data_IF_516746387076
#
_entry.id   IF_516746387076
#
_cell.length_a   1.000
_cell.length_b   1.000
_cell.length_c   1.000
_cell.angle_alpha   90.00
_cell.angle_beta   90.00
_cell.angle_gamma   90.00
#
_symmetry.space_group_name_H-M   'P 1'
#
loop_
_entity.id
_entity.type
_entity.pdbx_description
1 polymer ?
#
# COMPACT_ATOMS: atom_id res chain seq x y z
N UNK A 1 12.90 39.07 2.59
CA UNK A 1 12.19 38.29 2.31
C UNK A 1 12.82 36.36 2.59
N UNK A 2 11.98 35.97 2.84
CA UNK A 2 12.40 34.53 3.27
C UNK A 2 12.98 34.40 2.27
N UNK A 3 14.14 32.87 2.58
CA UNK A 3 14.74 32.35 1.04
C UNK A 3 14.30 31.40 0.69
N UNK A 4 13.31 31.54 -0.47
CA UNK A 4 12.53 30.65 -1.03
C UNK A 4 13.39 29.98 -1.79
N UNK A 5 12.97 28.75 -1.37
CA UNK A 5 14.09 27.16 -1.72
C UNK A 5 13.27 26.62 -3.57
N UNK A 6 14.13 27.31 -4.06
CA UNK A 6 14.18 26.87 -5.67
C UNK A 6 14.49 25.37 -6.17
N UNK A 7 15.74 24.95 -5.76
CA UNK A 7 16.02 23.89 -5.63
C UNK A 7 16.86 22.89 -4.97
N UNK A 8 16.37 21.71 -4.66
CA UNK A 8 17.47 20.57 -3.82
C UNK A 8 17.37 19.24 -4.34
N UNK A 9 18.53 18.64 -4.13
CA UNK A 9 18.51 17.09 -5.16
C UNK A 9 18.40 16.45 -3.68
N UNK A 10 17.49 15.75 -4.14
CA UNK A 10 17.05 14.21 -2.75
C UNK A 10 17.64 12.98 -3.53
N UNK A 11 18.81 12.64 -2.91
CA UNK A 11 19.26 11.75 -2.97
C UNK A 11 19.78 10.36 -2.11
N UNK A 12 18.63 10.66 -1.19
CA UNK A 12 18.44 9.94 0.42
C UNK A 12 17.33 8.76 -0.55
N UNK A 13 16.95 8.33 0.38
CA UNK A 13 15.90 6.82 0.07
C UNK A 13 14.44 6.85 0.12
N UNK A 14 14.28 8.64 0.19
CA UNK A 14 13.09 9.24 0.16
C UNK A 14 13.01 10.34 1.15
N UNK A 15 11.97 11.16 1.15
CA UNK A 15 11.11 11.67 -0.54
C UNK A 15 12.31 11.87 -1.34
N UNK A 16 11.43 11.43 -2.57
CA UNK A 16 12.43 11.86 -3.89
C UNK A 16 11.76 13.36 -4.47
N UNK A 17 12.80 13.31 -5.41
CA UNK A 17 12.33 14.96 -6.18
C UNK A 17 11.06 14.69 -6.87
N UNK A 18 10.18 15.56 -6.71
CA UNK A 18 8.95 15.10 -7.64
C UNK A 18 9.01 15.55 -9.03
N UNK A 19 8.53 14.75 -10.10
CA UNK A 19 7.98 14.64 -11.35
C UNK A 19 7.77 16.08 -11.60
N UNK A 20 8.36 17.34 -13.05
CA UNK A 20 8.24 18.37 -12.89
C UNK A 20 6.10 18.23 -13.10
N UNK A 21 5.88 17.62 -14.20
CA UNK A 21 4.41 17.26 -14.62
C UNK A 21 3.48 16.95 -12.95
N UNK A 22 4.21 16.32 -12.02
CA UNK A 22 3.49 16.65 -10.89
C UNK A 22 3.49 17.75 -9.77
N UNK A 23 4.63 18.66 -10.11
CA UNK A 23 4.66 19.92 -9.56
C UNK A 23 3.89 20.33 -10.43
N UNK A 24 3.54 20.74 -11.85
CA UNK A 24 2.73 21.40 -12.04
C UNK A 24 1.17 21.05 -12.11
N UNK A 25 1.04 19.84 -11.48
CA UNK A 25 -0.44 19.51 -11.55
C UNK A 25 -1.02 19.79 -9.74
N UNK A 26 -0.04 19.85 -8.39
CA UNK A 26 -0.16 20.42 -7.42
C UNK A 26 -0.39 21.89 -7.48
N UNK A 27 -0.12 22.59 -8.75
CA UNK A 27 -0.81 23.86 -8.63
C UNK A 27 -2.18 24.35 -9.36
N UNK A 28 -2.76 23.17 -9.52
CA UNK A 28 -3.98 23.10 -10.15
C UNK A 28 -5.12 23.69 -9.18
N UNK A 29 -5.93 24.62 -9.91
CA UNK A 29 -6.92 24.83 -9.25
C UNK A 29 -7.64 23.73 -8.14
N UNK A 30 -8.22 23.87 -6.99
CA UNK A 30 -8.76 22.99 -5.98
C UNK A 30 -10.22 22.64 -6.43
N UNK A 31 -10.46 21.76 -7.11
CA UNK A 31 -12.13 21.22 -7.41
C UNK A 31 -12.55 20.19 -6.53
N UNK A 32 -14.04 20.24 -6.37
CA UNK A 32 -15.01 19.62 -5.60
C UNK A 32 -14.58 18.11 -5.74
N UNK A 33 -14.57 17.27 -4.42
CA UNK A 33 -14.37 15.99 -4.71
C UNK A 33 -15.75 14.95 -5.33
N UNK A 34 -16.94 15.71 -5.56
CA UNK A 34 -17.80 15.18 -6.93
C UNK A 34 -17.70 16.19 -7.80
N UNK A 35 -16.80 16.83 -8.20
CA UNK A 35 -16.43 17.14 -9.37
C UNK A 35 -16.52 16.28 -10.42
N UNK A 36 -17.18 16.30 -12.14
CA UNK A 36 -16.73 14.94 -12.57
C UNK A 36 -15.09 14.86 -13.02
N UNK A 37 -14.56 16.33 -13.11
CA UNK A 37 -13.08 16.21 -13.61
C UNK A 37 -12.22 15.83 -12.68
N UNK A 38 -12.67 15.87 -11.35
CA UNK A 38 -12.18 14.88 -10.23
C UNK A 38 -12.62 13.33 -9.86
N UNK A 39 -13.39 13.26 -10.53
CA UNK A 39 -14.08 11.89 -10.88
C UNK A 39 -13.12 11.49 -12.21
N UNK A 40 -12.87 11.70 -12.94
CA UNK A 40 -12.63 11.32 -13.38
C UNK A 40 -10.96 10.81 -13.71
N UNK A 41 -10.41 11.95 -13.00
CA UNK A 41 -8.61 12.19 -12.67
C UNK A 41 -8.89 10.83 -11.57
N UNK A 42 -9.85 10.24 -10.65
CA UNK A 42 -9.53 9.25 -9.91
C UNK A 42 -9.64 8.32 -10.38
N UNK A 43 -10.28 7.85 -11.46
CA UNK A 43 -10.65 6.93 -12.15
C UNK A 43 -8.93 6.66 -13.08
N UNK A 44 -8.82 7.65 -13.84
CA UNK A 44 -7.41 7.36 -14.60
C UNK A 44 -6.43 7.02 -13.52
N UNK A 45 -6.36 7.49 -12.06
CA UNK A 45 -5.44 7.11 -11.10
C UNK A 45 -5.48 5.87 -10.44
N UNK A 46 -6.36 5.27 -10.58
CA UNK A 46 -6.64 4.19 -10.02
C UNK A 46 -6.18 2.96 -11.20
N UNK A 47 -6.63 3.36 -12.47
CA UNK A 47 -6.05 2.58 -13.98
C UNK A 47 -4.75 2.63 -13.87
N UNK A 48 -4.01 3.81 -14.03
CA UNK A 48 -2.21 3.88 -13.88
C UNK A 48 -2.32 3.00 -12.92
N UNK A 49 -2.29 3.24 -11.50
CA UNK A 49 -2.18 2.22 -10.05
C UNK A 49 -2.15 0.99 -10.77
N UNK A 50 -3.08 0.22 -11.07
CA UNK A 50 -3.64 -0.39 -11.71
C UNK A 50 -2.57 -1.47 -12.16
N UNK A 51 -1.95 -0.74 -13.21
CA UNK A 51 -0.56 -1.48 -14.03
C UNK A 51 0.34 -0.95 -13.62
N UNK A 52 0.71 0.05 -12.33
CA UNK A 52 1.87 -0.11 -12.36
C UNK A 52 2.18 -1.64 -10.53
N UNK A 53 0.92 -1.43 -10.51
CA UNK A 53 0.77 -3.07 -9.35
C UNK A 53 1.20 -4.26 -10.30
N UNK A 54 0.63 -4.69 -11.25
CA UNK A 54 0.71 -5.08 -12.23
C UNK A 54 -0.80 -6.48 -11.79
N UNK A 55 -1.81 -5.54 -11.71
CA UNK A 55 -3.24 -6.03 -11.65
C UNK A 55 -4.57 -5.54 -11.51
N UNK A 56 -5.51 -6.48 -11.83
CA UNK A 56 -6.73 -6.10 -12.35
C UNK A 56 -7.58 -5.87 -11.02
N UNK A 57 -6.95 -6.37 -9.69
CA UNK A 57 -7.92 -5.84 -8.52
C UNK A 57 -8.87 -4.63 -9.20
N UNK A 58 -10.02 -4.81 -8.94
CA UNK A 58 -11.08 -3.27 -8.56
C UNK A 58 -10.77 -1.95 -7.63
N UNK A 59 -10.38 -2.84 -6.17
CA UNK A 59 -9.83 -1.73 -5.06
C UNK A 59 -8.51 -1.71 -5.12
N UNK A 60 -7.99 -0.94 -6.29
CA UNK A 60 -6.89 -0.34 -6.45
C UNK A 60 -6.64 1.10 -6.80
N UNK A 61 -6.29 1.94 -5.25
CA UNK A 61 -6.57 2.97 -4.87
C UNK A 61 -5.63 4.13 -4.32
N UNK A 62 -5.10 5.32 -4.63
CA UNK A 62 -5.12 6.11 -3.90
C UNK A 62 -5.46 6.48 -2.80
N UNK A 63 -5.25 6.05 -1.57
CA UNK A 63 -5.47 6.50 -0.01
C UNK A 63 -4.98 7.42 0.42
N UNK A 64 -5.74 8.47 1.05
CA UNK A 64 -5.58 9.63 1.60
C UNK A 64 -4.94 9.32 3.00
N UNK A 65 -3.31 8.76 2.64
CA UNK A 65 -2.31 8.66 4.12
C UNK A 65 -1.02 8.33 3.56
N UNK A 66 -0.35 8.48 4.16
CA UNK A 66 1.12 8.00 3.95
C UNK A 66 1.39 6.34 3.62
N UNK A 67 2.28 5.80 3.14
CA UNK A 67 2.71 4.70 2.85
C UNK A 67 2.43 3.57 4.23
N UNK A 68 2.79 4.35 5.62
CA UNK A 68 2.49 3.58 6.98
C UNK A 68 0.80 3.64 7.20
N UNK A 69 0.15 4.57 6.54
CA UNK A 69 -1.03 4.11 7.01
C UNK A 69 -1.71 3.34 6.08
N UNK A 70 -1.21 3.35 4.68
CA UNK A 70 -1.14 1.77 3.92
C UNK A 70 -0.94 0.10 4.50
N UNK A 71 0.02 0.66 5.26
CA UNK A 71 0.35 -0.55 6.19
C UNK A 71 -0.98 -0.61 7.26
N UNK A 72 -1.19 0.13 7.91
CA UNK A 72 -2.38 0.25 9.10
C UNK A 72 -3.50 -0.29 8.10
N UNK A 73 -3.87 0.46 7.23
CA UNK A 73 -5.12 -0.54 6.23
C UNK A 73 -4.97 -1.73 6.10
N UNK A 74 -3.86 -2.19 5.64
CA UNK A 74 -3.74 -3.73 5.38
C UNK A 74 -4.12 -4.36 6.73
N UNK A 75 -3.74 -4.15 7.77
CA UNK A 75 -3.53 -4.75 8.97
C UNK A 75 -5.23 -4.88 9.70
N UNK A 76 -5.61 -3.63 9.88
CA UNK A 76 -7.12 -3.36 10.03
C UNK A 76 -8.10 -3.72 10.10
N UNK A 77 -8.00 -3.86 8.48
CA UNK A 77 -8.86 -4.74 7.49
C UNK A 77 -8.66 -6.68 7.01
N UNK A 78 -7.75 -6.69 7.57
CA UNK A 78 -7.64 -8.22 7.47
C UNK A 78 -6.77 -9.11 8.69
N UNK A 79 -6.72 -8.49 9.90
CA UNK A 79 -6.65 -9.36 11.26
C UNK A 79 -7.67 -8.99 12.37
N UNK A 80 -7.98 -9.45 12.98
CA UNK A 80 -8.60 -9.11 14.25
C UNK A 80 -7.43 -9.93 15.42
N UNK A 81 -8.73 -9.76 16.70
CA UNK A 81 -8.15 -10.33 17.99
C UNK A 81 -8.28 -12.00 18.18
N UNK A 82 -6.94 -12.77 18.18
CA UNK A 82 -6.15 -13.70 17.88
C UNK A 82 -5.99 -14.36 16.82
N UNK A 83 -6.13 -13.65 15.53
CA UNK A 83 -5.91 -14.27 14.43
C UNK A 83 -4.62 -14.20 14.12
N UNK A 84 -3.66 -15.19 13.47
CA UNK A 84 -2.20 -15.34 13.43
C UNK A 84 -1.41 -14.97 12.35
N UNK A 85 -0.41 -13.90 12.29
CA UNK A 85 0.01 -13.07 11.69
C UNK A 85 1.81 -13.31 11.57
N UNK A 86 2.48 -14.30 10.26
CA UNK A 86 3.51 -14.91 10.05
C UNK A 86 4.10 -13.57 9.67
N UNK A 87 5.42 -12.77 9.81
CA UNK A 87 5.82 -11.30 9.62
C UNK A 87 7.51 -11.78 9.46
N UNK A 88 8.08 -11.53 8.42
CA UNK A 88 9.27 -11.51 7.60
C UNK A 88 10.02 -10.36 8.13
N UNK A 89 11.00 -10.46 8.98
CA UNK A 89 11.60 -8.94 9.53
C UNK A 89 13.30 -9.06 9.23
N UNK A 90 13.82 -8.74 7.93
CA UNK A 90 14.99 -8.27 7.90
C UNK A 90 15.31 -6.55 7.48
N UNK A 91 14.62 -6.04 7.96
CA UNK A 91 14.75 -4.55 8.49
C UNK A 91 13.42 -3.65 9.18
N UNK A 92 13.45 -2.82 9.10
CA UNK A 92 13.06 -1.41 9.72
C UNK A 92 11.30 -1.84 9.65
N UNK A 93 10.87 -1.85 8.52
CA UNK A 93 9.55 -2.16 8.37
C UNK A 93 9.23 -3.27 8.46
N UNK A 94 9.92 -4.36 8.79
CA UNK A 94 9.52 -5.80 9.34
C UNK A 94 8.76 -5.87 10.32
N UNK A 95 9.76 -4.54 10.95
CA UNK A 95 9.48 -4.70 12.19
C UNK A 95 8.24 -3.81 12.95
N UNK A 96 7.64 -2.85 11.91
CA UNK A 96 6.46 -1.94 12.10
C UNK A 96 5.46 -2.48 11.62
N UNK A 97 5.44 -3.34 10.83
CA UNK A 97 4.30 -4.65 10.45
C UNK A 97 3.95 -5.37 11.46
N UNK A 98 5.20 -5.50 12.15
CA UNK A 98 5.06 -6.86 13.64
C UNK A 98 4.12 -5.65 14.77
N UNK A 99 4.34 -4.29 14.80
CA UNK A 99 3.97 -3.61 16.09
C UNK A 99 2.63 -3.12 15.33
N UNK A 100 2.07 -2.92 14.01
CA UNK A 100 0.96 -2.61 13.52
C UNK A 100 0.14 -4.06 13.64
N UNK A 101 0.43 -5.06 13.22
CA UNK A 101 -0.40 -6.42 13.43
C UNK A 101 -0.57 -6.62 14.99
N UNK A 102 -0.07 -6.34 16.34
CA UNK A 102 -0.10 -6.30 17.48
C UNK A 102 -1.01 -5.59 17.82
N UNK A 103 -0.98 -4.42 17.61
CA UNK A 103 -2.09 -3.18 17.69
C UNK A 103 -3.83 -3.75 17.27
N UNK A 104 -3.54 -4.61 15.97
CA UNK A 104 -4.82 -4.43 15.77
C UNK A 104 -5.15 -6.22 16.22
N UNK A 105 -4.80 -6.63 17.16
CA UNK A 105 -5.44 -7.91 18.18
C UNK A 105 -4.52 -9.36 17.73
N UNK A 106 -3.47 -9.66 16.43
CA UNK A 106 -2.78 -10.49 15.95
C UNK A 106 -1.50 -10.96 17.10
N UNK A 107 -1.75 -13.01 17.04
CA UNK A 107 -0.88 -13.24 17.82
C UNK A 107 0.22 -13.06 16.61
N UNK A 108 1.36 -12.17 16.48
CA UNK A 108 2.64 -12.12 15.84
C UNK A 108 3.74 -13.15 15.84
N UNK A 109 3.66 -14.04 14.71
CA UNK A 109 4.73 -15.10 14.53
C UNK A 109 5.82 -14.32 13.81
N UNK A 110 6.98 -13.77 14.59
CA UNK A 110 7.70 -12.70 13.64
C UNK A 110 9.17 -13.81 13.11
N UNK A 111 9.32 -13.90 12.08
CA UNK A 111 10.72 -14.51 11.47
C UNK A 111 11.92 -13.57 11.05
N UNK A 112 12.75 -13.73 12.07
CA UNK A 112 14.17 -12.68 12.09
C UNK A 112 15.10 -13.66 10.68
N UNK A 113 15.53 -12.32 10.55
CA UNK A 113 16.67 -12.48 9.53
C UNK A 113 17.79 -10.91 9.34
N UNK A 114 19.01 -12.24 9.33
CA UNK A 114 19.71 -10.71 9.20
C UNK A 114 19.72 -9.80 8.21
N UNK A 115 19.71 -8.56 8.95
CA UNK A 115 19.54 -7.24 8.21
C UNK A 115 20.79 -7.13 6.74
N UNK A 116 20.33 -6.62 5.77
CA UNK A 116 21.02 -6.68 4.77
C UNK A 116 20.87 -8.00 3.84
N UNK A 117 20.16 -9.04 4.23
CA UNK A 117 19.55 -10.40 3.63
C UNK A 117 18.35 -10.65 3.35
N UNK A 118 18.05 -10.86 2.25
CA UNK A 118 16.39 -11.36 1.80
C UNK A 118 16.67 -12.26 2.49
N UNK A 119 14.99 -12.14 3.03
CA UNK A 119 14.11 -13.08 3.59
C UNK A 119 14.14 -14.78 2.99
N UNK A 120 14.40 -15.29 4.01
CA UNK A 120 14.40 -16.87 3.58
C UNK A 120 12.55 -17.55 3.61
N UNK A 121 12.18 -17.92 2.14
CA UNK A 121 10.66 -17.94 1.72
C UNK A 121 10.71 -19.18 2.80
N UNK A 122 10.94 -20.48 2.76
CA UNK A 122 10.97 -21.53 3.15
C UNK A 122 10.51 -21.26 4.82
N UNK A 123 11.70 -20.23 5.64
CA UNK A 123 11.24 -20.07 7.06
C UNK A 123 10.58 -19.89 7.61
N UNK A 124 9.84 -18.32 5.95
CA UNK A 124 8.75 -17.71 6.62
C UNK A 124 7.57 -18.91 6.68
N UNK A 125 7.38 -19.49 5.81
CA UNK A 125 6.22 -20.59 5.27
C UNK A 125 6.06 -21.28 6.04
N UNK A 126 7.39 -22.38 6.69
CA UNK A 126 7.02 -23.51 7.99
C UNK A 126 6.61 -22.51 9.43
N UNK A 127 6.94 -21.43 10.07
CA UNK A 127 7.21 -20.76 10.76
C UNK A 127 5.78 -20.43 11.67
N UNK A 128 4.19 -21.42 10.43
CA UNK A 128 3.37 -21.41 11.46
C UNK A 128 2.45 -22.22 10.32
N UNK A 129 1.83 -23.69 10.60
CA UNK A 129 0.91 -24.49 9.75
C UNK A 129 -0.19 -23.46 9.35
N UNK A 130 -0.67 -22.56 9.89
CA UNK A 130 -1.87 -22.14 9.51
C UNK A 130 -1.92 -20.65 9.70
N UNK A 131 -1.29 -19.73 9.06
CA UNK A 131 -1.19 -18.62 9.37
C UNK A 131 -3.13 -17.81 9.06
N UNK A 132 -3.58 -16.19 9.57
CA UNK A 132 -4.51 -15.76 8.78
C UNK A 132 -3.42 -15.12 7.28
N UNK A 133 -2.60 -14.09 7.90
CA UNK A 133 -1.48 -13.34 7.35
C UNK A 133 -0.20 -13.77 6.90
N UNK A 134 0.42 -13.75 6.22
CA UNK A 134 1.73 -13.64 6.10
C UNK A 134 2.24 -12.25 5.48
N UNK A 135 3.18 -11.79 5.95
CA UNK A 135 3.78 -10.40 5.51
C UNK A 135 5.16 -10.67 5.31
N UNK A 136 5.33 -9.36 4.13
CA UNK A 136 6.70 -9.24 4.37
C UNK A 136 6.93 -7.80 3.40
N UNK A 137 8.57 -7.38 3.12
CA UNK A 137 8.74 -6.29 2.82
C UNK A 137 9.29 -6.48 1.32
N UNK A 138 8.79 -6.36 -0.32
CA UNK A 138 9.54 -6.88 -0.91
C UNK A 138 10.82 -5.70 -1.41
N UNK A 139 10.65 -4.67 -1.43
CA UNK A 139 12.46 -3.59 -0.87
C UNK A 139 12.81 -3.01 -0.04
N UNK A 140 13.37 -3.80 1.04
CA UNK A 140 13.41 -3.38 2.18
C UNK A 140 14.64 -2.26 2.49
N UNK A 141 14.18 -0.72 2.17
CA UNK A 141 14.48 0.65 2.29
C UNK A 141 15.26 0.93 3.43
N UNK A 142 15.89 0.13 4.42
CA UNK A 142 16.38 0.42 5.58
C UNK A 142 18.18 -0.47 5.22
N UNK A 143 17.77 -1.29 4.33
CA UNK A 143 19.19 -2.25 4.28
C UNK A 143 19.29 -2.07 2.40
N UNK A 144 18.33 -1.77 1.78
CA UNK A 144 18.78 -1.90 0.44
C UNK A 144 18.32 -3.11 -0.58
N UNK A 145 17.67 -3.72 0.32
CA UNK A 145 17.63 -5.47 0.32
C UNK A 145 16.01 -5.94 -0.75
N UNK A 146 16.32 -6.58 -1.80
CA UNK A 146 15.15 -7.31 -2.66
C UNK A 146 14.64 -8.68 -2.07
N UNK A 147 13.63 -8.92 -1.45
CA UNK A 147 12.71 -10.01 -1.18
C UNK A 147 12.27 -10.86 -1.97
N UNK A 148 11.96 -12.01 -2.38
CA UNK A 148 11.88 -12.54 -3.35
C UNK A 148 10.28 -13.24 -2.96
N UNK A 149 9.23 -11.65 -2.98
CA UNK A 149 7.38 -12.17 -2.66
C UNK A 149 6.81 -13.12 -3.23
N UNK A 150 7.68 -13.23 -4.42
CA UNK A 150 6.75 -13.78 -5.79
C UNK A 150 6.80 -15.87 -5.18
N UNK A 151 7.96 -16.16 -4.85
CA UNK A 151 7.88 -17.25 -4.48
C UNK A 151 7.30 -17.66 -2.68
N UNK A 152 6.98 -16.28 -1.86
CA UNK A 152 6.13 -16.88 -0.55
C UNK A 152 4.88 -16.82 -1.31
N UNK A 153 4.07 -15.72 -1.90
CA UNK A 153 3.00 -15.42 -2.62
C UNK A 153 2.75 -17.16 -3.56
N UNK A 154 3.56 -18.09 -4.41
CA UNK A 154 3.40 -19.03 -4.70
C UNK A 154 2.82 -20.15 -3.94
N UNK A 155 3.75 -20.12 -2.67
CA UNK A 155 3.58 -20.90 -1.62
C UNK A 155 3.15 -21.05 -0.20
N UNK A 156 2.14 -20.23 -0.03
CA UNK A 156 1.66 -19.27 0.84
C UNK A 156 0.43 -20.04 1.72
N UNK A 157 -0.43 -21.23 0.48
CA UNK A 157 -1.16 -21.86 0.92
C UNK A 157 -2.11 -20.82 0.85
N UNK A 158 -3.41 -21.47 2.10
CA UNK A 158 -4.74 -20.26 2.36
C UNK A 158 -4.33 -18.72 2.74
N UNK A 159 -3.32 -18.69 3.24
CA UNK A 159 -2.98 -17.23 3.79
C UNK A 159 -3.14 -15.84 3.34
N UNK A 160 -3.59 -14.67 3.42
CA UNK A 160 -3.21 -13.97 2.70
C UNK A 160 -2.13 -13.04 2.64
N UNK A 161 -1.28 -12.89 1.79
CA UNK A 161 -0.37 -12.33 1.51
C UNK A 161 -0.29 -10.61 1.29
N UNK A 162 0.02 -10.43 2.42
CA UNK A 162 0.11 -8.64 2.55
C UNK A 162 2.33 -8.01 2.23
N UNK A 163 2.06 -7.16 0.93
CA UNK A 163 3.31 -6.66 0.97
C UNK A 163 3.52 -4.68 1.06
N UNK A 164 4.45 -4.92 1.58
CA UNK A 164 4.80 -3.80 1.22
C UNK A 164 5.64 -3.20 0.34
N UNK A 165 5.68 -2.22 -0.85
CA UNK A 165 5.94 -2.05 -1.92
C UNK A 165 6.80 -0.69 -1.73
N UNK A 166 6.72 -0.18 -0.52
CA UNK A 166 6.83 1.34 -1.09
C UNK A 166 8.10 1.86 -1.89
N UNK A 167 9.26 0.80 -1.42
CA UNK A 167 10.22 1.81 -2.29
C UNK A 167 10.48 0.64 -3.59
N UNK A 168 9.88 0.08 -3.70
CA UNK A 168 9.70 -0.82 -5.37
C UNK A 168 8.76 -0.48 -6.18
N UNK A 169 7.36 0.18 -5.71
CA UNK A 169 6.25 0.47 -7.09
C UNK A 169 7.01 1.36 -7.89
N UNK A 170 6.45 0.53 -8.98
CA UNK A 170 7.18 1.48 -9.87
C UNK A 170 8.35 2.09 -10.70
N UNK A 171 9.43 1.35 -9.30
CA UNK A 171 10.71 1.17 -9.81
C UNK A 171 11.57 -0.24 -9.74
N UNK A 172 10.57 -1.64 -9.52
CA UNK A 172 10.76 -2.35 -10.27
C UNK A 172 10.01 -3.18 -10.24
N UNK A 173 10.01 -3.86 -11.29
CA UNK A 173 8.69 -5.68 -11.68
C UNK A 173 7.91 -5.28 -10.35
N UNK A 174 6.75 -5.81 -10.53
CA UNK A 174 5.31 -6.18 -9.50
C UNK A 174 4.16 -6.64 -10.54
N UNK A 175 4.21 -7.98 -10.18
CA UNK A 175 2.74 -8.48 -10.53
C UNK A 175 1.99 -9.08 -9.57
N UNK A 176 0.89 -8.19 -8.50
CA UNK A 176 0.48 -8.43 -7.56
C UNK A 176 -0.40 -9.60 -7.86
N UNK A 177 -0.92 -9.63 -8.83
CA UNK A 177 -1.82 -10.82 -9.44
C UNK A 177 -1.66 -11.88 -9.67
N UNK A 178 -0.18 -12.08 -10.82
CA UNK A 178 0.57 -13.56 -10.60
C UNK A 178 1.09 -13.99 -9.31
N UNK A 179 1.88 -12.76 -8.51
CA UNK A 179 2.28 -13.49 -7.20
C UNK A 179 1.90 -13.60 -6.50
N UNK A 180 0.63 -13.58 -6.42
CA UNK A 180 -0.83 -13.67 -5.09
C UNK A 180 -0.85 -12.96 -4.26
N UNK A 181 -0.71 -11.58 -4.00
CA UNK A 181 -0.50 -10.98 -3.20
C UNK A 181 -1.83 -10.28 -3.18
N UNK A 182 -2.21 -10.67 -2.01
CA UNK A 182 -3.73 -10.42 -1.45
C UNK A 182 -3.91 -8.64 -1.35
N UNK A 183 -2.94 -8.33 -0.12
CA UNK A 183 -3.35 -7.05 -0.20
C UNK A 183 -1.35 -6.21 -0.40
N UNK A 184 -1.62 -5.12 -1.13
CA UNK A 184 -0.43 -4.71 -1.27
C UNK A 184 -0.60 -3.09 -0.74
N UNK A 185 0.76 -2.43 -0.37
CA UNK A 185 0.56 -0.85 0.12
C UNK A 185 1.97 -0.75 -0.42
N UNK A 186 2.20 1.13 -0.81
CA UNK A 186 3.26 1.79 -1.20
C UNK A 186 2.83 3.37 -0.68
N UNK A 187 3.88 3.77 -0.88
CA UNK A 187 4.11 5.22 -0.80
C UNK A 187 4.48 6.19 -2.16
N UNK A 188 3.58 7.10 -2.17
CA UNK A 188 4.03 8.32 -3.70
C UNK A 188 5.30 8.68 -3.87
N UNK A 189 6.02 8.71 -2.79
CA UNK A 189 7.54 9.93 -2.44
C UNK A 189 8.77 8.66 -2.80
N UNK A 190 8.17 7.78 -3.29
CA UNK A 190 9.77 7.07 -3.74
C UNK A 190 10.02 7.20 -5.04
N UNK A 191 9.26 5.55 -5.65
CA UNK A 191 9.92 5.53 -7.32
C UNK A 191 8.99 6.01 -7.95
N UNK A 192 8.11 6.60 -7.28
CA UNK A 192 6.56 7.02 -7.93
C UNK A 192 6.79 8.90 -8.47
N UNK A 193 7.96 9.08 -7.60
CA UNK A 193 7.94 10.85 -7.44
C UNK A 193 6.81 11.94 -7.43
N UNK A 194 5.93 11.49 -6.10
CA UNK A 194 5.37 12.54 -5.98
C UNK A 194 5.28 12.16 -4.70
N UNK A 195 4.52 13.85 -4.12
CA UNK A 195 4.72 14.58 -2.68
C UNK A 195 4.03 13.08 -1.99
N UNK A 196 4.56 13.47 -0.19
CA UNK A 196 4.03 12.40 0.48
C UNK A 196 3.16 12.74 0.84
N UNK A 197 1.89 11.83 0.70
CA UNK A 197 0.41 12.08 1.12
C UNK A 197 -0.51 11.22 0.53
N UNK A 198 0.01 10.14 -0.17
CA UNK A 198 -1.31 9.17 -0.46
C UNK A 198 -0.34 7.97 -0.40
N UNK A 199 -1.08 6.96 -0.25
CA UNK A 199 -0.41 5.64 -0.49
C UNK A 199 -1.39 4.38 -1.43
N UNK A 200 -0.58 4.62 -2.75
CA UNK A 200 -0.82 3.67 -3.41
C UNK A 200 -1.42 2.13 -2.73
N UNK A 201 -2.60 1.72 -2.75
CA UNK A 201 -3.09 0.27 -2.68
C UNK A 201 -3.87 -0.63 -3.31
N UNK A 202 -3.87 -1.77 -3.15
CA UNK A 202 -4.46 -2.57 -4.06
C UNK A 202 -5.02 -3.96 -3.08
N UNK A 203 -6.13 -4.20 -3.10
CA UNK A 203 -6.94 -5.70 -2.56
C UNK A 203 -7.41 -6.52 -3.26
N UNK A 204 -6.90 -7.35 -2.94
CA UNK A 204 -7.67 -9.10 -4.53
C UNK A 204 -9.13 -9.12 -3.67
N UNK A 205 -10.20 -9.07 -4.92
CA UNK A 205 -10.94 -9.76 -4.33
C UNK A 205 -11.53 -10.52 -3.32
N UNK A 206 -10.24 -11.88 -3.13
CA UNK A 206 -9.99 -13.06 -1.78
C UNK A 206 -9.84 -12.42 -0.90
N UNK A 207 -9.21 -10.80 -0.60
CA UNK A 207 -9.00 -10.84 0.73
C UNK A 207 -10.14 -9.59 1.22
N UNK A 208 -10.50 -9.08 0.30
CA UNK A 208 -11.87 -8.12 0.29
C UNK A 208 -13.02 -9.00 1.14
N UNK A 209 -13.62 -10.41 0.02
CA UNK A 209 -14.48 -11.17 0.72
C UNK A 209 -13.81 -11.36 1.94
N UNK A 210 -12.74 -11.70 2.60
CA UNK A 210 -12.33 -11.97 4.01
C UNK A 210 -11.76 -11.31 4.76
N UNK A 211 -12.00 -9.67 4.70
CA UNK A 211 -12.19 -8.94 5.53
C UNK A 211 -13.03 -8.38 6.81
N UNK A 212 -12.37 -7.70 7.51
CA UNK A 212 -13.19 -7.01 8.93
C UNK A 212 -14.48 -6.41 8.17
N UNK A 213 -15.28 -6.62 8.63
CA UNK A 213 -17.06 -6.08 8.16
C UNK A 213 -16.67 -4.27 9.02
N UNK A 214 -16.19 -4.21 9.86
CA UNK A 214 -16.25 -3.39 10.30
C UNK A 214 -14.76 -2.93 11.69
N UNK A 215 -14.05 -2.67 10.39
CA UNK A 215 -12.66 -2.50 11.21
C UNK A 215 -12.36 -1.68 12.74
N UNK A 216 -11.68 -1.42 13.17
CA UNK A 216 -11.47 -0.48 14.20
C UNK A 216 -11.19 0.72 13.62
N UNK A 217 -10.62 1.08 12.74
CA UNK A 217 -10.78 2.21 11.99
C UNK A 217 -11.35 2.78 10.81
N UNK A 218 -12.03 3.64 11.35
CA UNK A 218 -13.32 3.64 9.84
C UNK A 218 -12.91 4.69 8.69
N UNK A 219 -11.46 5.25 9.08
CA UNK A 219 -11.01 6.02 8.34
C UNK A 219 -10.07 5.46 7.50
N UNK A 220 -10.05 3.93 7.74
CA UNK A 220 -9.16 3.06 7.02
C UNK A 220 -9.75 1.76 6.48
N UNK A 221 -11.34 1.91 6.36
CA UNK A 221 -12.74 0.71 6.20
C UNK A 221 -12.18 1.06 4.94
N UNK A 222 -11.62 -0.09 4.19
CA UNK A 222 -11.47 -0.63 2.70
C UNK A 222 -12.81 -0.76 2.34
N UNK A 223 -13.82 -1.18 2.70
CA UNK A 223 -15.51 -1.18 2.33
C UNK A 223 -15.94 -0.09 2.39
N UNK A 224 -15.51 0.90 3.18
CA UNK A 224 -16.28 2.50 2.88
C UNK A 224 -15.21 3.21 1.73
N UNK A 225 -14.34 2.80 1.80
CA UNK A 225 -13.34 3.56 0.68
C UNK A 225 -13.58 3.34 -0.48
N UNK A 226 -13.55 1.57 -0.74
CA UNK A 226 -14.36 1.45 -2.48
C UNK A 226 -15.61 2.05 -2.64
N UNK A 227 -16.93 2.33 -1.70
CA UNK A 227 -17.30 2.90 -2.27
C UNK A 227 -17.65 4.09 -2.74
N UNK A 228 -16.50 5.16 -2.32
CA UNK A 228 -15.63 6.25 -2.36
C UNK A 228 -15.97 6.09 -3.91
N UNK A 229 -14.65 5.24 -4.65
CA UNK A 229 -14.18 5.14 -5.80
C UNK A 229 -14.94 4.15 -6.85
N UNK A 230 -16.15 4.12 -6.78
CA UNK A 230 -17.34 3.59 -7.03
C UNK A 230 -17.29 1.84 -7.86
N UNK A 231 -15.57 1.16 -6.43
CA UNK A 231 -15.26 -0.33 -7.16
C UNK A 231 -16.04 -1.01 -6.05
N UNK A 232 -17.02 -0.69 -5.27
CA UNK A 232 -17.34 -1.57 -4.63
C UNK A 232 -18.97 -1.82 -4.09
N UNK A 233 -19.86 -1.52 -5.13
CA UNK A 233 -21.56 -2.01 -4.70
C UNK A 233 -22.58 -1.26 -5.80
N UNK A 234 -21.58 -1.04 -7.23
CA UNK A 234 -22.84 -0.81 -8.49
C UNK A 234 -24.03 0.35 -7.89
N UNK A 235 -23.66 1.26 -7.23
CA UNK A 235 -24.43 1.84 -6.23
C UNK A 235 -23.33 3.68 -6.87
N UNK A 236 -23.69 4.60 -6.71
CA UNK A 236 -23.41 5.52 -7.04
C UNK A 236 -22.05 6.09 -5.80
N UNK A 237 -21.05 6.80 -6.26
CA UNK A 237 -20.01 6.97 -5.17
C UNK A 237 -20.37 7.90 -3.93
N UNK A 238 -19.75 6.93 -2.98
CA UNK A 238 -20.83 7.68 -1.74
C UNK A 238 -19.46 8.77 -0.69
N UNK A 239 -19.82 9.59 -0.33
CA UNK A 239 -19.01 10.34 0.50
C UNK A 239 -18.79 9.77 2.04
N UNK A 240 -17.09 9.69 1.39
CA UNK A 240 -16.35 8.61 2.75
C UNK A 240 -15.70 10.15 3.59
N UNK A 241 -14.90 10.91 2.69
CA UNK A 241 -13.99 12.08 3.43
C UNK A 241 -13.42 12.72 2.46
N UNK A 242 -13.17 14.04 2.59
CA UNK A 242 -12.42 14.84 1.66
C UNK A 242 -11.22 14.30 1.50
N UNK A 243 -10.94 13.40 -0.38
CA UNK A 243 -9.31 13.53 -0.31
C UNK A 243 -8.50 14.37 -0.42
N UNK A 244 -7.29 14.10 -0.83
CA UNK A 244 -6.39 15.40 -1.11
C UNK A 244 -6.51 15.67 -2.61
N UNK A 245 -7.57 16.52 -3.33
CA UNK A 245 -7.50 16.36 -4.66
C UNK A 245 -6.25 16.90 -5.36
N UNK A 246 -5.52 17.68 -4.60
CA UNK A 246 -4.75 18.10 -5.57
C UNK A 246 -3.08 17.17 -5.55
N UNK A 247 -2.95 16.33 -5.07
CA UNK A 247 -2.34 15.41 -4.70
C UNK A 247 -2.92 13.97 -5.36
N UNK A 248 -3.77 13.63 -5.67
CA UNK A 248 -4.40 13.07 -6.56
C UNK A 248 -4.46 13.37 -8.21
N UNK A 249 -4.23 14.70 -8.19
CA UNK A 249 -3.65 15.54 -9.55
C UNK A 249 -2.31 15.35 -9.63
N UNK A 250 -1.50 15.33 -8.65
CA UNK A 250 -0.24 15.19 -9.11
C UNK A 250 0.49 13.35 -8.97
N UNK A 251 -0.51 12.81 -8.59
CA UNK A 251 -0.29 11.31 -9.05
C UNK A 251 -1.14 10.46 -10.03
N UNK A 252 -1.99 11.27 -11.42
CA UNK A 252 -2.31 10.77 -12.61
C UNK A 252 -1.39 11.89 -13.38
N UNK A 253 -0.40 12.55 -13.34
CA UNK A 253 0.01 13.40 -13.98
C UNK A 253 1.06 12.70 -14.86
#
# INVERSE_FOLDING_TARGET
>A
MPNILTSRFLLGPGPSNCYPEVTAALAHPVIGHLDPLFIERLDNTCEGLRTVWGTQNARTLPLSATGSGGMEAAFVNTVDDGDVAVIAVNGLFGERMCEVARRCGATVVRVDHDWGTPIDVERVLTAHPRPKVIAAVHAETSTGVLSDVASLGQNKGDALLIVDAVTSIGGLELLADDWGIDVGYAGTQKCLGVPPGLSPFTMSGRAFERRIENPRSWYLDVGLLGGYVGAASGSGRTYHHTPPVTMIAGLEA
#
